data_IF_787604558262
#
_entry.id   IF_787604558262
#
_cell.length_a   1.000
_cell.length_b   1.000
_cell.length_c   1.000
_cell.angle_alpha   90.00
_cell.angle_beta   90.00
_cell.angle_gamma   90.00
#
_symmetry.space_group_name_H-M   'P 1'
#
loop_
_entity.id
_entity.type
_entity.pdbx_description
1 polymer ?
#
# COMPACT_ATOMS: atom_id res chain seq x y z
N UNK A 1 -8.20 35.72 14.97
CA UNK A 1 -7.29 35.32 15.06
C UNK A 1 -6.88 33.73 15.04
N UNK A 2 -5.97 33.38 14.26
CA UNK A 2 -5.72 31.88 13.61
C UNK A 2 -4.73 31.27 14.21
N UNK A 3 -4.56 30.28 15.18
CA UNK A 3 -3.42 30.22 15.38
C UNK A 3 -2.50 29.28 14.66
N UNK A 4 -1.59 30.09 13.64
CA UNK A 4 -0.81 29.14 12.78
C UNK A 4 0.16 28.57 13.95
N UNK A 5 0.28 27.04 13.86
CA UNK A 5 1.53 26.57 14.54
C UNK A 5 2.58 26.61 14.07
N UNK A 6 3.97 27.09 15.03
CA UNK A 6 4.50 27.69 14.26
C UNK A 6 5.43 26.11 14.21
N UNK A 7 5.70 26.10 12.82
CA UNK A 7 6.40 24.45 12.41
C UNK A 7 7.65 24.43 13.51
N UNK A 8 7.48 22.68 13.56
CA UNK A 8 8.58 22.12 14.60
C UNK A 8 10.08 22.00 13.71
N UNK A 9 10.56 22.89 13.75
CA UNK A 9 11.81 23.22 12.66
C UNK A 9 12.81 22.17 13.22
N UNK A 10 13.25 21.65 13.85
CA UNK A 10 13.66 20.45 14.71
C UNK A 10 13.72 19.39 14.53
N UNK A 11 12.15 19.00 14.92
CA UNK A 11 11.70 17.43 14.15
C UNK A 11 11.90 17.10 12.74
N UNK A 12 11.92 18.01 11.80
CA UNK A 12 12.36 18.22 10.89
C UNK A 12 13.25 18.16 10.48
N UNK A 13 13.86 18.91 10.86
CA UNK A 13 15.61 18.36 10.81
C UNK A 13 16.23 17.00 11.05
N UNK A 14 15.96 16.49 12.23
CA UNK A 14 15.79 15.03 12.94
C UNK A 14 15.69 13.87 11.79
N UNK A 15 14.48 13.83 11.67
CA UNK A 15 14.49 13.16 10.72
C UNK A 15 15.14 13.02 9.31
N UNK A 16 15.59 14.61 8.82
CA UNK A 16 16.15 14.39 7.43
C UNK A 16 17.73 13.83 7.88
N UNK A 17 18.26 14.02 9.10
CA UNK A 17 19.31 14.17 9.41
C UNK A 17 19.41 12.28 9.32
N UNK A 18 18.20 11.89 10.33
CA UNK A 18 18.35 10.06 10.13
C UNK A 18 18.21 9.17 8.96
N UNK A 19 17.20 10.21 7.87
CA UNK A 19 17.22 9.28 6.30
C UNK A 19 18.76 9.53 5.76
N UNK A 20 19.48 10.65 5.51
CA UNK A 20 21.12 10.72 5.34
C UNK A 20 21.81 9.77 5.71
N UNK A 21 21.45 8.99 6.87
CA UNK A 21 22.15 8.13 7.61
C UNK A 21 21.79 6.75 7.45
N UNK A 22 20.18 6.53 6.57
CA UNK A 22 19.88 5.03 6.14
C UNK A 22 20.04 4.18 4.86
N UNK A 23 20.76 3.01 4.85
CA UNK A 23 21.29 2.53 3.96
C UNK A 23 20.08 2.81 2.67
N UNK A 24 20.49 2.51 1.60
CA UNK A 24 19.73 2.25 0.19
C UNK A 24 18.35 1.23 0.30
N UNK A 25 17.77 1.84 0.21
CA UNK A 25 16.33 0.78 -0.21
C UNK A 25 16.60 -0.60 -0.66
N UNK A 26 16.47 -1.72 -0.55
CA UNK A 26 16.46 -3.16 -1.37
C UNK A 26 15.43 -2.78 -2.47
N UNK A 27 15.54 -3.69 -3.70
CA UNK A 27 14.70 -3.29 -4.50
C UNK A 27 13.52 -4.85 -4.06
N UNK A 28 12.50 -4.29 -4.46
CA UNK A 28 11.21 -4.51 -3.99
C UNK A 28 11.05 -6.09 -5.12
N UNK A 29 11.80 -7.18 -5.13
CA UNK A 29 11.72 -8.23 -5.97
C UNK A 29 10.57 -8.86 -6.10
N UNK A 30 10.12 -9.35 -6.90
CA UNK A 30 8.71 -10.02 -7.69
C UNK A 30 8.35 -11.37 -6.71
N UNK A 31 6.98 -11.52 -6.05
CA UNK A 31 6.98 -12.58 -5.73
C UNK A 31 7.19 -14.25 -6.27
N UNK A 32 7.99 -14.77 -5.64
CA UNK A 32 8.54 -16.03 -6.65
C UNK A 32 7.21 -17.20 -6.18
N UNK A 33 7.20 -18.15 -7.20
CA UNK A 33 6.46 -19.52 -7.28
C UNK A 33 6.72 -20.25 -5.79
N UNK A 34 8.09 -20.43 -5.65
CA UNK A 34 8.58 -20.68 -4.95
C UNK A 34 8.19 -20.22 -2.84
N UNK A 35 7.86 -19.13 -2.79
CA UNK A 35 7.20 -18.45 -1.96
C UNK A 35 5.94 -19.35 -1.28
N UNK A 36 6.08 -20.37 -1.37
CA UNK A 36 4.70 -21.09 -0.05
C UNK A 36 3.85 -20.75 -0.34
N UNK A 37 2.76 -20.32 -0.88
CA UNK A 37 1.07 -20.67 -0.59
C UNK A 37 0.83 -19.80 0.68
N UNK A 38 1.96 -18.92 1.21
CA UNK A 38 1.79 -18.18 2.55
C UNK A 38 1.08 -16.85 2.28
N UNK A 39 1.31 -15.96 3.53
CA UNK A 39 0.47 -14.61 3.61
C UNK A 39 1.68 -13.75 3.57
N UNK A 40 1.41 -13.06 2.27
CA UNK A 40 2.41 -11.95 1.99
C UNK A 40 1.80 -10.31 2.46
N UNK A 41 2.97 -10.06 3.38
CA UNK A 41 2.38 -8.55 3.91
C UNK A 41 3.59 -7.36 3.50
N UNK A 42 2.57 -6.04 2.39
CA UNK A 42 3.43 -5.57 1.65
C UNK A 42 3.19 -4.61 2.39
N UNK A 43 3.55 -2.82 2.82
CA UNK A 43 3.46 -1.89 3.11
C UNK A 43 3.72 -0.84 2.32
N UNK A 44 2.91 0.30 1.70
CA UNK A 44 3.05 1.68 0.53
C UNK A 44 3.07 2.89 1.26
N UNK A 45 3.22 3.40 1.59
CA UNK A 45 4.02 5.07 1.73
C UNK A 45 3.47 5.74 0.65
N UNK A 46 2.29 7.10 0.57
CA UNK A 46 1.76 8.13 -0.06
C UNK A 46 3.02 8.93 -0.19
N UNK A 47 3.24 9.76 -1.09
CA UNK A 47 3.13 11.04 -1.40
C UNK A 47 2.62 12.02 -0.17
N UNK A 48 3.20 12.95 0.06
CA UNK A 48 2.63 14.13 0.99
C UNK A 48 1.75 14.68 0.20
N UNK A 49 0.88 15.12 0.52
CA UNK A 49 -0.47 15.57 -0.75
C UNK A 49 -0.05 17.40 -0.31
N UNK A 50 -0.33 18.03 -1.23
CA UNK A 50 0.01 19.49 -1.55
C UNK A 50 -0.94 20.34 -0.30
N UNK A 51 -1.92 19.69 0.23
CA UNK A 51 -2.24 20.48 1.45
C UNK A 51 -1.53 20.44 2.51
N UNK A 52 -1.04 19.21 2.51
CA UNK A 52 -0.67 18.51 4.14
C UNK A 52 0.81 19.14 4.20
N UNK A 53 1.86 19.63 2.33
CA UNK A 53 2.63 20.14 2.57
C UNK A 53 2.47 22.16 2.79
N UNK A 54 1.47 22.18 2.29
CA UNK A 54 1.10 23.61 2.79
C UNK A 54 0.64 23.85 4.38
N UNK A 55 0.41 22.73 5.00
CA UNK A 55 0.20 22.93 6.33
C UNK A 55 1.36 22.62 7.16
N UNK A 56 2.43 22.45 6.26
CA UNK A 56 3.47 21.97 6.86
C UNK A 56 3.39 20.65 7.63
N UNK A 57 3.03 20.14 7.40
CA UNK A 57 2.58 18.56 8.26
C UNK A 57 4.00 17.37 7.97
N UNK A 58 4.61 17.20 9.33
CA UNK A 58 5.70 16.46 9.00
C UNK A 58 5.54 14.90 8.19
N UNK A 59 6.35 14.96 7.52
CA UNK A 59 6.71 13.16 7.24
C UNK A 59 7.13 12.38 8.29
N UNK A 60 6.26 12.07 8.63
CA UNK A 60 6.94 11.09 10.07
C UNK A 60 7.27 9.39 9.57
N UNK A 61 7.24 9.28 8.39
CA UNK A 61 7.36 7.85 8.12
C UNK A 61 8.44 7.96 7.15
N UNK A 62 9.50 6.90 6.88
CA UNK A 62 10.32 6.51 6.40
C UNK A 62 10.33 5.25 5.93
N UNK A 63 10.04 5.06 4.31
CA UNK A 63 10.07 3.68 3.74
C UNK A 63 11.44 3.75 3.28
N UNK A 64 11.81 2.35 3.50
CA UNK A 64 13.21 1.52 2.93
C UNK A 64 12.94 0.28 3.23
N UNK A 65 12.60 -0.27 2.19
CA UNK A 65 12.77 -1.69 1.96
C UNK A 65 13.60 -2.47 2.30
N UNK A 66 13.21 -3.47 3.12
CA UNK A 66 12.49 -4.14 3.57
C UNK A 66 11.29 -3.42 5.18
N UNK A 67 12.11 -2.55 5.24
CA UNK A 67 12.20 -1.60 6.87
C UNK A 67 10.65 -0.51 6.45
N UNK A 68 9.56 -0.39 7.06
CA UNK A 68 8.71 0.64 7.39
C UNK A 68 9.36 1.87 8.65
N UNK A 69 9.48 3.05 8.96
CA UNK A 69 10.11 2.92 9.99
C UNK A 69 9.32 4.77 10.45
N UNK A 70 8.34 4.15 11.53
CA UNK A 70 7.54 5.86 12.20
C UNK A 70 8.63 6.21 13.11
N UNK A 71 8.55 7.49 13.02
CA UNK A 71 9.22 8.76 13.68
C UNK A 71 8.25 9.57 14.55
N UNK A 72 8.35 8.92 15.97
CA UNK A 72 7.24 9.11 16.81
C UNK A 72 8.23 10.68 17.76
N UNK A 73 7.80 11.83 17.35
CA UNK A 73 8.15 12.65 18.49
C UNK A 73 8.02 12.66 19.90
N UNK A 74 9.05 12.64 20.95
CA UNK A 74 8.58 13.09 21.85
C UNK A 74 9.48 14.27 22.58
N UNK A 75 9.24 14.25 24.19
CA UNK A 75 9.83 15.59 24.60
C UNK A 75 10.75 14.49 26.25
N UNK A 76 12.22 14.57 26.03
CA UNK A 76 12.57 14.22 27.46
C UNK A 76 11.81 14.73 28.28
N UNK A 77 12.22 14.03 29.71
CA UNK A 77 11.32 14.28 31.09
C UNK A 77 11.11 15.74 31.61
N UNK A 78 11.93 16.92 30.85
CA UNK A 78 11.80 18.63 30.83
C UNK A 78 11.21 18.57 30.74
N UNK A 79 10.33 18.32 29.59
CA UNK A 79 8.99 18.67 28.45
C UNK A 79 9.76 19.65 28.07
N UNK A 80 11.09 19.77 27.50
CA UNK A 80 11.36 20.81 26.73
C UNK A 80 12.40 20.11 25.83
N UNK A 81 12.93 19.41 26.05
CA UNK A 81 13.86 18.71 25.03
C UNK A 81 13.53 17.76 24.08
N UNK A 82 13.65 18.16 22.67
CA UNK A 82 12.65 17.21 21.38
C UNK A 82 13.68 16.06 21.93
N UNK A 83 13.13 15.03 21.33
CA UNK A 83 13.79 13.84 21.05
C UNK A 83 12.92 12.80 20.17
N UNK A 84 13.63 12.29 19.28
CA UNK A 84 13.23 11.52 18.05
C UNK A 84 13.10 10.08 18.05
N UNK A 85 12.23 9.31 18.44
CA UNK A 85 12.15 8.11 18.49
C UNK A 85 11.67 6.83 17.60
N UNK A 86 12.79 6.02 16.67
CA UNK A 86 12.53 5.81 15.49
C UNK A 86 12.13 4.18 15.95
N UNK A 87 10.79 3.71 15.13
CA UNK A 87 10.02 2.47 15.54
C UNK A 87 10.43 1.96 13.96
N UNK A 88 10.79 0.62 13.83
CA UNK A 88 11.07 0.09 12.70
C UNK A 88 10.29 -1.13 12.54
N UNK A 89 9.37 -1.46 11.44
CA UNK A 89 9.10 -2.58 11.58
C UNK A 89 9.18 -3.27 9.84
N UNK A 90 9.54 -4.22 10.06
CA UNK A 90 10.01 -5.34 8.57
C UNK A 90 8.68 -6.14 8.21
N UNK A 91 8.94 -5.48 6.91
CA UNK A 91 7.70 -6.75 5.77
C UNK A 91 7.94 -7.26 4.74
N UNK A 92 7.46 -7.86 4.46
CA UNK A 92 8.25 -8.91 2.85
C UNK A 92 8.19 -7.76 2.03
N UNK A 93 7.38 -6.57 1.72
CA UNK A 93 7.58 -5.44 0.98
C UNK A 93 7.55 -4.32 1.67
N UNK A 94 8.39 -3.11 1.76
CA UNK A 94 7.58 -1.43 1.67
C UNK A 94 7.92 -1.04 0.49
N UNK A 95 7.24 -0.15 0.06
CA UNK A 95 7.10 0.78 -1.46
C UNK A 95 6.91 2.08 -0.51
N UNK A 96 7.99 3.13 -0.91
CA UNK A 96 8.33 4.28 -0.54
C UNK A 96 6.93 5.23 -1.04
N UNK A 97 7.49 6.51 -1.01
CA UNK A 97 6.38 7.87 -1.94
C UNK A 97 7.03 7.65 -3.40
N UNK A 98 7.85 7.30 -3.84
CA UNK A 98 8.39 7.27 -5.55
C UNK A 98 7.56 6.23 -6.15
N UNK A 99 7.36 4.78 -5.66
CA UNK A 99 6.61 3.50 -5.78
C UNK A 99 5.32 3.74 -6.96
N UNK A 100 5.00 3.23 -8.00
CA UNK A 100 4.15 3.56 -8.57
C UNK A 100 3.64 2.72 -8.24
N UNK A 101 2.02 2.39 -9.20
CA UNK A 101 0.91 1.18 -9.12
C UNK A 101 1.54 0.15 -9.68
N UNK A 102 2.19 0.23 -11.04
CA UNK A 102 2.84 -0.63 -11.91
C UNK A 102 3.68 -1.20 -11.17
N UNK A 103 4.74 -0.69 -9.92
CA UNK A 103 5.87 -1.12 -9.05
C UNK A 103 5.08 -2.15 -8.18
N UNK A 104 4.35 -1.36 -7.62
CA UNK A 104 3.68 -2.45 -7.04
C UNK A 104 2.90 -4.10 -7.18
N UNK A 105 2.31 -3.84 -8.28
CA UNK A 105 1.73 -4.78 -9.41
C UNK A 105 2.80 -5.52 -10.01
N UNK A 106 4.11 -5.04 -10.52
CA UNK A 106 5.21 -6.09 -10.51
C UNK A 106 5.30 -7.10 -9.59
N UNK A 107 5.94 -6.45 -8.39
CA UNK A 107 6.64 -6.90 -7.74
C UNK A 107 5.19 -7.62 -6.41
N UNK A 108 3.62 -7.75 -6.75
CA UNK A 108 3.05 -8.24 -6.09
C UNK A 108 1.94 -9.41 -6.80
N UNK A 109 1.39 -8.41 -7.83
CA UNK A 109 0.22 -9.15 -8.52
C UNK A 109 0.55 -10.21 -9.68
N UNK A 110 1.26 -9.26 -10.18
CA UNK A 110 2.18 -10.07 -11.68
C UNK A 110 2.18 -11.17 -11.66
N UNK A 111 3.08 -11.99 -10.74
CA UNK A 111 3.65 -12.94 -10.55
C UNK A 111 2.11 -14.07 -10.15
N UNK A 112 1.33 -13.85 -9.79
CA UNK A 112 0.09 -14.44 -8.88
C UNK A 112 -1.09 -14.50 -9.79
N UNK A 113 -0.63 -14.17 -11.29
CA UNK A 113 -1.95 -14.33 -12.11
C UNK A 113 -1.52 -15.76 -13.32
N UNK A 114 -0.34 -15.96 -13.59
CA UNK A 114 0.16 -17.08 -14.47
C UNK A 114 0.00 -17.77 -13.07
N UNK A 115 0.54 -18.15 -11.78
CA UNK A 115 0.38 -19.07 -10.60
C UNK A 115 -1.41 -19.41 -10.23
N UNK A 116 -2.01 -18.40 -10.52
CA UNK A 116 -3.46 -18.64 -10.54
C UNK A 116 -4.05 -19.54 -11.56
N UNK A 117 -4.03 -19.36 -13.09
CA UNK A 117 -4.32 -19.70 -14.17
C UNK A 117 -3.74 -20.67 -14.29
N UNK A 118 -2.48 -21.18 -14.28
CA UNK A 118 -2.07 -22.80 -14.59
C UNK A 118 -1.96 -23.61 -13.67
N UNK A 119 -1.89 -23.17 -12.43
CA UNK A 119 -2.40 -24.39 -11.16
C UNK A 119 -3.48 -24.61 -10.64
N UNK A 120 -4.39 -23.57 -11.30
CA UNK A 120 -6.17 -23.78 -10.94
C UNK A 120 -6.12 -23.01 -9.28
N UNK A 121 -5.37 -22.43 -8.79
CA UNK A 121 -5.47 -21.71 -7.66
C UNK A 121 -6.45 -20.56 -7.12
N UNK A 122 -6.29 -20.30 -5.75
CA UNK A 122 -7.14 -18.74 -5.35
C UNK A 122 -6.38 -18.23 -5.39
N UNK A 123 -6.29 -16.92 -5.23
CA UNK A 123 -5.13 -15.75 -5.09
C UNK A 123 -6.31 -14.54 -4.35
N UNK A 124 -6.00 -13.56 -3.32
CA UNK A 124 -6.95 -12.79 -2.62
C UNK A 124 -6.03 -11.89 -2.37
N UNK A 125 -6.40 -11.00 -2.97
CA UNK A 125 -5.40 -9.28 -2.54
C UNK A 125 -6.62 -8.44 -1.57
N UNK A 126 -5.88 -8.00 -0.26
CA UNK A 126 -6.46 -6.92 0.59
C UNK A 126 -5.79 -5.74 0.41
N UNK A 127 -6.04 -4.55 0.46
CA UNK A 127 -6.17 -3.13 0.86
C UNK A 127 -6.44 -2.57 1.94
N UNK A 128 -5.54 -2.47 2.69
CA UNK A 128 -6.05 -2.08 4.57
C UNK A 128 -5.05 -0.97 4.71
N UNK A 129 -5.79 0.10 5.34
CA UNK A 129 -5.10 1.21 6.16
C UNK A 129 -6.34 2.30 6.29
N UNK A 130 -5.94 3.74 6.95
CA UNK A 130 -6.81 4.31 7.40
C UNK A 130 -7.52 5.40 6.02
N UNK A 131 -8.66 5.95 6.08
CA UNK A 131 -9.33 6.58 5.62
C UNK A 131 -7.98 7.92 4.61
N UNK A 132 -7.99 7.99 3.24
CA UNK A 132 -6.79 9.10 2.68
C UNK A 132 -5.51 8.59 2.29
N UNK A 133 -5.67 6.32 2.83
CA UNK A 133 -4.15 6.42 2.89
C UNK A 133 -3.98 5.76 1.26
N UNK A 134 -4.99 5.45 0.26
CA UNK A 134 -4.50 5.58 -0.83
C UNK A 134 -4.54 4.00 -1.32
N UNK A 135 -5.84 3.74 -0.77
CA UNK A 135 -6.47 1.70 -0.74
C UNK A 135 -6.98 1.51 -2.24
N UNK A 136 -7.59 2.41 -1.99
CA UNK A 136 -8.94 2.53 -3.32
C UNK A 136 -7.81 3.12 -4.84
N UNK A 137 -6.89 3.95 -4.72
CA UNK A 137 -5.83 4.78 -5.53
C UNK A 137 -5.40 3.64 -6.31
N UNK A 138 -4.60 2.47 -5.48
CA UNK A 138 -3.83 1.34 -5.92
C UNK A 138 -4.70 0.19 -5.71
N UNK A 139 -5.83 -0.25 -5.65
CA UNK A 139 -6.45 -1.35 -5.83
C UNK A 139 -7.71 -0.81 -6.96
N UNK A 140 -8.01 0.05 -7.53
CA UNK A 140 -8.10 0.33 -8.89
C UNK A 140 -6.89 0.03 -10.34
N UNK A 141 -5.82 0.62 -9.67
CA UNK A 141 -4.62 0.20 -10.39
C UNK A 141 -4.74 -1.41 -10.66
N UNK A 142 -4.40 -1.94 -9.50
CA UNK A 142 -4.23 -3.33 -9.85
C UNK A 142 -5.27 -4.09 -10.56
N UNK A 143 -6.73 -3.43 -10.39
CA UNK A 143 -7.45 -4.15 -10.97
C UNK A 143 -7.60 -4.18 -12.53
N UNK A 144 -6.95 -2.89 -13.20
CA UNK A 144 -6.92 -2.69 -14.48
C UNK A 144 -5.74 -3.60 -14.90
N UNK A 145 -4.72 -3.74 -14.55
CA UNK A 145 -3.57 -4.15 -14.70
C UNK A 145 -4.07 -5.87 -14.65
N UNK A 146 -4.50 -6.70 -13.68
CA UNK A 146 -4.67 -8.15 -13.73
C UNK A 146 -5.77 -7.85 -14.42
N UNK A 147 -6.34 -7.49 -14.94
CA UNK A 147 -7.59 -7.78 -16.28
C UNK A 147 -6.81 -7.65 -17.32
N UNK A 148 -5.89 -6.66 -17.65
CA UNK A 148 -4.99 -6.89 -19.06
C UNK A 148 -4.02 -8.06 -19.06
N UNK A 149 -3.50 -8.18 -17.83
CA UNK A 149 -2.90 -9.59 -18.08
C UNK A 149 -3.92 -10.81 -18.07
N UNK A 150 -5.35 -10.74 -17.83
CA UNK A 150 -5.72 -12.32 -17.73
C UNK A 150 -6.31 -12.20 -18.84
N UNK A 151 -6.99 -10.94 -19.67
CA UNK A 151 -7.30 -11.00 -21.12
C UNK A 151 -6.03 -11.32 -21.92
N UNK A 152 -4.97 -10.94 -21.67
CA UNK A 152 -3.11 -11.14 -22.68
C UNK A 152 -3.06 -12.98 -22.66
N UNK A 153 -3.69 -13.07 -21.31
CA UNK A 153 -2.53 -14.54 -21.06
C UNK A 153 -4.35 -15.80 -21.51
N UNK A 154 -5.94 -14.97 -21.70
CA UNK A 154 -6.64 -15.61 -22.64
C UNK A 154 -6.34 -15.75 -23.72
N UNK A 155 -6.01 -14.50 -24.65
CA UNK A 155 -6.32 -14.40 -26.20
C UNK A 155 -5.20 -15.29 -26.62
N UNK A 156 -3.90 -16.31 -25.90
CA UNK A 156 -2.57 -16.68 -26.15
C UNK A 156 -2.57 -18.39 -25.93
N UNK A 157 -3.33 -18.39 -24.81
CA UNK A 157 -3.30 -19.90 -24.59
C UNK A 157 -4.90 -20.51 -24.86
N UNK A 158 -5.12 -21.71 -24.00
CA UNK A 158 -6.16 -22.59 -24.19
C UNK A 158 -7.81 -21.63 -24.32
N UNK A 159 -8.67 -21.64 -24.96
CA UNK A 159 -10.17 -21.16 -24.74
C UNK A 159 -10.71 -21.55 -23.29
N UNK A 160 -10.96 -20.14 -22.81
CA UNK A 160 -11.42 -19.74 -21.15
C UNK A 160 -12.48 -18.99 -21.27
N UNK A 161 -13.25 -19.51 -20.24
CA UNK A 161 -14.49 -18.49 -19.99
C UNK A 161 -14.16 -17.63 -18.63
N UNK A 162 -14.04 -16.18 -18.68
CA UNK A 162 -13.70 -15.22 -17.81
C UNK A 162 -15.26 -14.46 -17.43
N UNK A 163 -15.56 -14.75 -16.03
CA UNK A 163 -16.61 -13.73 -15.15
C UNK A 163 -15.92 -13.10 -14.38
N UNK A 164 -16.97 -11.83 -14.18
CA UNK A 164 -16.37 -10.83 -13.13
C UNK A 164 -17.77 -11.00 -12.46
N UNK A 165 -17.55 -10.30 -11.15
CA UNK A 165 -18.73 -10.24 -9.73
C UNK A 165 -17.85 -8.75 -9.01
N UNK A 166 -18.55 -7.44 -8.91
CA UNK A 166 -17.99 -6.73 -8.51
C UNK A 166 -19.38 -6.42 -7.32
N UNK A 167 -19.30 -6.07 -6.07
CA UNK A 167 -19.83 -6.40 -4.58
C UNK A 167 -19.42 -5.20 -3.89
N UNK A 168 -20.19 -4.67 -2.98
CA UNK A 168 -19.97 -3.94 -1.86
C UNK A 168 -20.79 -4.59 -0.56
N UNK A 169 -19.69 -4.89 0.67
CA UNK A 169 -20.85 -5.26 1.90
C UNK A 169 -20.84 -3.79 2.79
N UNK A 170 -21.50 -3.41 2.88
CA UNK A 170 -22.35 -2.27 3.58
C UNK A 170 -23.33 -2.62 4.75
N UNK A 171 -23.13 -2.22 5.89
CA UNK A 171 -23.92 -2.22 6.92
C UNK A 171 -24.07 -3.91 7.63
N UNK A 172 -23.35 -4.99 6.93
CA UNK A 172 -23.09 -5.85 6.91
C UNK A 172 -24.79 -7.07 5.83
N UNK A 173 -24.58 -5.93 4.70
CA UNK A 173 -25.38 -6.56 3.52
C UNK A 173 -24.54 -6.29 2.25
N UNK A 174 -24.46 -7.40 1.40
CA UNK A 174 -24.00 -7.53 0.71
C UNK A 174 -24.53 -6.58 -0.63
N UNK A 175 -24.48 -5.78 -1.98
CA UNK A 175 -24.90 -5.12 -2.56
C UNK A 175 -23.78 -5.46 -4.68
N UNK A 176 -24.85 -5.63 -4.70
CA UNK A 176 -23.74 -6.03 -6.25
C UNK A 176 -24.09 -4.57 -7.29
N UNK A 177 -22.60 -4.33 -7.34
CA UNK A 177 -22.18 -2.99 -8.09
C UNK A 177 -22.68 -2.76 -9.70
N UNK A 178 -22.47 -4.18 -10.44
CA UNK A 178 -22.83 -4.16 -12.00
C UNK A 178 -24.08 -4.58 -12.24
N UNK A 179 -25.18 -4.21 -11.20
CA UNK A 179 -26.64 -4.30 -10.81
C UNK A 179 -27.38 -3.50 -10.08
N UNK A 180 -26.97 -1.76 -10.72
CA UNK A 180 -27.58 -0.83 -10.02
C UNK A 180 -27.70 -0.70 -7.86
N UNK A 181 -26.67 -1.36 -7.89
CA UNK A 181 -27.07 -1.49 -6.36
C UNK A 181 -27.92 -2.11 -5.65
N UNK A 182 -28.42 -3.29 -6.20
CA UNK A 182 -29.01 -4.13 -5.64
C UNK A 182 -28.84 -5.33 -4.50
N UNK A 183 -29.64 -5.03 -3.75
CA UNK A 183 -29.42 -6.13 -2.47
C UNK A 183 -28.93 -7.58 -2.90
N UNK A 184 -27.98 -7.92 -2.31
CA UNK A 184 -28.28 -9.65 -2.64
C UNK A 184 -28.32 -10.11 -1.47
N UNK A 185 -28.98 -11.08 -1.33
CA UNK A 185 -29.90 -12.04 -0.40
C UNK A 185 -28.70 -13.34 0.10
N UNK A 186 -28.32 -13.16 1.32
CA UNK A 186 -27.32 -14.11 1.67
C UNK A 186 -28.40 -15.10 1.99
N UNK A 187 -27.91 -16.79 1.63
CA UNK A 187 -28.47 -17.79 1.68
C UNK A 187 -28.33 -18.10 3.67
#
# INVERSE_FOLDING_TARGET
HCGGAVPDIDFHRMIRDFRQQCPPAQPAEPLRSSDGGGIVVCVRKRPIQPHEMAQRELDCITACNPFAIVHERKFRVDGITKCLESHQFEFDRVFDEEATTDDVYSAVAEPLVPWALERGGHVTVFAYGQTGSGKTHTMTGLQRLLAEQVFSHARRGDPMEVSLSFFEIYGGRPYDLLNGRQRLDTL
#
